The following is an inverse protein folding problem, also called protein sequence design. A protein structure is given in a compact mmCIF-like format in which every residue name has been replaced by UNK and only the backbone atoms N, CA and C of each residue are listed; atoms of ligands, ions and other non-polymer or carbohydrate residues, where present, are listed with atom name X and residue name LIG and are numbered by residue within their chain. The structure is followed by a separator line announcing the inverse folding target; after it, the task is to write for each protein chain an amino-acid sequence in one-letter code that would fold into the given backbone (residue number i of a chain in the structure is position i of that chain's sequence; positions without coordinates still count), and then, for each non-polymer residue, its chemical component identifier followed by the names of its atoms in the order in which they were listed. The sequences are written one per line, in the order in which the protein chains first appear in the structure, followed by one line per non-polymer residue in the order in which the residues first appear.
data_IF_712851106813
#
_entry.id   IF_712851106813
#
_cell.length_a   1.000
_cell.length_b   1.000
_cell.length_c   1.000
_cell.angle_alpha   90.00
_cell.angle_beta   90.00
_cell.angle_gamma   90.00
#
_symmetry.space_group_name_H-M   'P 1'
#
loop_
_entity.id
_entity.type
_entity.pdbx_description
1 polymer ?
#
# COMPACT_ATOMS: atom_id res chain seq x y z
N UNK A 1 19.70 4.00 13.67
CA UNK A 1 18.86 3.75 13.64
C UNK A 1 17.71 4.86 14.67
N UNK A 2 16.39 5.56 13.63
CA UNK A 2 15.42 5.97 14.48
C UNK A 2 14.32 5.37 14.12
N UNK A 3 12.66 5.15 15.15
CA UNK A 3 11.72 4.60 14.65
C UNK A 3 12.15 3.27 13.49
N UNK A 4 12.93 2.49 14.06
CA UNK A 4 13.51 1.22 13.68
C UNK A 4 13.70 1.52 11.94
N UNK A 5 14.54 2.61 11.28
CA UNK A 5 14.68 2.79 10.30
C UNK A 5 16.39 3.15 10.33
N UNK A 6 16.70 2.78 9.53
CA UNK A 6 18.58 3.18 9.75
C UNK A 6 18.76 4.44 9.06
N UNK A 7 18.91 5.10 9.83
CA UNK A 7 19.23 6.79 9.20
C UNK A 7 20.13 6.69 8.65
N UNK A 8 21.07 5.83 8.69
CA UNK A 8 22.45 5.76 7.65
C UNK A 8 22.61 5.74 6.56
N UNK A 9 21.53 4.48 6.16
CA UNK A 9 21.13 3.71 4.84
C UNK A 9 20.01 4.88 3.90
N UNK A 10 19.26 5.26 4.73
CA UNK A 10 18.54 6.54 3.98
C UNK A 10 19.05 7.98 3.87
N UNK A 11 20.17 8.26 4.80
CA UNK A 11 20.94 9.31 4.01
C UNK A 11 21.97 9.11 2.68
N UNK A 12 22.47 7.94 2.80
CA UNK A 12 23.34 7.23 1.55
C UNK A 12 21.98 6.86 0.30
N UNK A 13 21.09 6.34 0.42
CA UNK A 13 20.03 6.26 -0.25
C UNK A 13 19.50 8.25 -1.39
N UNK A 14 19.38 9.31 0.04
CA UNK A 14 19.32 10.45 -0.82
C UNK A 14 20.29 10.86 -1.08
N UNK A 15 21.54 10.59 -1.03
CA UNK A 15 22.47 11.46 -1.66
C UNK A 15 22.96 10.98 -3.16
N UNK A 16 22.77 9.30 -2.85
CA UNK A 16 22.15 8.17 -4.32
C UNK A 16 21.68 9.02 -5.68
N UNK A 17 20.15 9.06 -4.84
CA UNK A 17 19.31 9.74 -5.98
C UNK A 17 19.59 11.05 -6.24
N UNK A 18 19.96 12.03 -5.09
CA UNK A 18 20.34 12.98 -5.20
C UNK A 18 21.88 13.17 -6.90
N UNK A 19 22.48 12.02 -6.89
CA UNK A 19 23.62 11.93 -8.46
C UNK A 19 23.16 11.62 -9.03
N UNK A 20 22.16 10.77 -9.41
CA UNK A 20 21.58 9.57 -10.08
C UNK A 20 19.87 9.54 -10.12
N UNK A 21 19.00 10.51 -10.54
CA UNK A 21 17.61 10.64 -9.85
C UNK A 21 16.95 9.20 -10.60
N UNK A 22 17.36 8.50 -11.76
CA UNK A 22 16.88 6.82 -12.18
C UNK A 22 16.99 6.00 -11.04
N UNK A 23 18.09 6.38 -9.60
CA UNK A 23 17.67 5.55 -8.75
C UNK A 23 16.50 5.12 -8.01
N UNK A 24 15.89 6.36 -7.97
CA UNK A 24 14.50 6.86 -7.41
C UNK A 24 13.13 6.40 -8.34
N UNK A 25 13.90 5.50 -9.59
CA UNK A 25 12.53 4.98 -10.22
C UNK A 25 11.84 3.44 -9.50
N UNK A 26 10.87 3.53 -9.52
CA UNK A 26 10.06 2.54 -8.85
C UNK A 26 9.33 1.85 -9.94
N UNK A 27 9.20 0.79 -10.01
CA UNK A 27 7.86 -0.02 -11.00
C UNK A 27 7.81 -1.79 -10.21
N UNK A 28 6.37 -1.58 -9.80
CA UNK A 28 5.58 -2.41 -9.41
C UNK A 28 4.12 -2.42 -9.88
N UNK A 29 3.83 -3.30 -9.60
CA UNK A 29 2.68 -3.77 -9.71
C UNK A 29 1.59 -5.08 -9.38
N UNK A 30 0.38 -5.06 -9.78
CA UNK A 30 -0.44 -6.20 -9.41
C UNK A 30 -1.22 -6.80 -10.52
N UNK A 31 -1.47 -8.10 -10.30
CA UNK A 31 -2.28 -8.77 -11.28
C UNK A 31 -3.90 -8.93 -10.31
N UNK A 32 -4.55 -8.53 -11.02
CA UNK A 32 -5.92 -9.36 -10.76
C UNK A 32 -6.84 -10.61 -10.97
N UNK A 33 -7.05 -11.48 -10.24
CA UNK A 33 -7.66 -12.87 -11.26
C UNK A 33 -8.74 -12.78 -10.33
N UNK A 34 -9.80 -12.49 -11.41
CA UNK A 34 -11.43 -12.95 -10.92
C UNK A 34 -11.54 -14.45 -10.55
N UNK A 35 -11.98 -15.04 -9.33
CA UNK A 35 -12.24 -16.45 -9.02
C UNK A 35 -13.73 -16.57 -9.03
N UNK A 36 -15.01 -16.01 -8.33
CA UNK A 36 -16.28 -16.57 -8.65
C UNK A 36 -16.94 -15.12 -8.26
N UNK A 37 -18.14 -15.18 -8.12
CA UNK A 37 -19.02 -13.92 -7.69
C UNK A 37 -18.12 -12.73 -7.71
N UNK A 38 -18.00 -12.08 -6.49
CA UNK A 38 -17.70 -10.67 -5.84
C UNK A 38 -15.60 -11.01 -5.65
N UNK A 39 -15.71 -12.48 -5.70
CA UNK A 39 -14.16 -12.90 -5.09
C UNK A 39 -13.53 -12.52 -6.24
N UNK A 40 -12.30 -11.73 -5.95
CA UNK A 40 -10.94 -12.12 -6.82
C UNK A 40 -9.30 -12.39 -5.91
N UNK A 41 -8.49 -12.64 -6.51
CA UNK A 41 -7.21 -12.54 -6.04
C UNK A 41 -6.31 -11.76 -6.81
N UNK A 42 -5.40 -10.99 -5.82
CA UNK A 42 -4.32 -10.09 -6.43
C UNK A 42 -3.04 -10.70 -6.14
N UNK A 43 -2.46 -10.32 -6.90
CA UNK A 43 -0.76 -11.01 -6.66
C UNK A 43 0.22 -9.58 -7.46
N UNK A 44 1.34 -9.71 -6.74
CA UNK A 44 2.11 -8.68 -6.61
C UNK A 44 2.81 -9.44 -8.13
N UNK A 45 3.30 -8.65 -8.96
CA UNK A 45 4.36 -8.80 -9.98
C UNK A 45 5.33 -7.94 -9.71
N UNK A 46 6.66 -8.49 -9.77
CA UNK A 46 8.50 -8.34 -9.68
C UNK A 46 8.17 -6.65 -9.56
N UNK A 47 8.90 -6.59 -8.27
CA UNK A 47 8.97 -4.77 -8.21
C UNK A 47 10.45 -4.84 -8.65
N UNK A 48 10.86 -3.20 -8.92
CA UNK A 48 12.31 -2.92 -9.21
C UNK A 48 12.40 -1.20 -8.41
N UNK A 49 13.62 -0.92 -8.17
CA UNK A 49 14.10 0.58 -7.41
C UNK A 49 15.94 0.29 -8.04
N UNK A 50 15.34 1.80 -8.67
CA UNK A 50 16.40 1.85 -10.02
C UNK A 50 16.88 0.87 -10.50
N UNK A 51 18.08 -0.15 -10.57
CA UNK A 51 18.54 -0.88 -11.38
C UNK A 51 18.36 -2.59 -10.64
N UNK A 52 17.91 -2.05 -9.53
CA UNK A 52 17.30 -3.08 -8.19
C UNK A 52 16.67 -3.98 -8.44
N UNK A 53 16.29 -5.64 -8.37
CA UNK A 53 15.16 -6.20 -8.43
C UNK A 53 15.07 -6.67 -6.85
N UNK A 54 13.85 -6.31 -6.98
CA UNK A 54 13.18 -6.67 -5.17
C UNK A 54 12.90 -7.96 -5.53
N UNK A 55 13.16 -8.90 -4.29
CA UNK A 55 13.11 -10.04 -4.19
C UNK A 55 11.68 -10.54 -3.34
N UNK A 56 10.07 -10.24 -4.10
CA UNK A 56 9.60 -10.30 -3.23
C UNK A 56 7.91 -10.99 -3.67
N UNK A 57 7.29 -11.81 -3.38
CA UNK A 57 5.91 -12.20 -3.90
C UNK A 57 4.75 -12.24 -2.84
N UNK A 58 4.07 -11.60 -3.08
CA UNK A 58 2.06 -11.40 -2.33
C UNK A 58 1.13 -11.92 -2.57
N UNK A 59 0.14 -12.25 -2.17
CA UNK A 59 -1.08 -12.70 -2.94
C UNK A 59 -2.05 -12.45 -1.69
N UNK A 60 -3.49 -11.66 -2.28
CA UNK A 60 -4.26 -11.22 -0.98
C UNK A 60 -5.60 -11.90 -1.86
N UNK A 61 -6.67 -12.00 -0.95
CA UNK A 61 -7.99 -12.13 -1.91
C UNK A 61 -8.85 -10.85 -1.70
N UNK A 62 -9.50 -10.58 -2.00
CA UNK A 62 -10.65 -9.37 -2.15
C UNK A 62 -12.30 -10.00 -2.27
N UNK A 63 -13.21 -9.93 -0.90
CA UNK A 63 -14.62 -10.16 -1.44
C UNK A 63 -15.52 -9.34 -0.42
N UNK A 64 -16.77 -9.48 -1.08
CA UNK A 64 -17.84 -8.29 -0.54
C UNK A 64 -18.53 -9.22 0.39
N UNK A 65 -18.93 -8.67 1.62
CA UNK A 65 -20.22 -8.95 2.32
C UNK A 65 -21.57 -9.94 1.73
N UNK A 66 -21.97 -10.18 2.45
CA UNK A 66 -23.29 -10.93 2.09
C UNK A 66 -24.52 -9.50 1.53
N UNK A 67 -24.23 -8.86 1.97
CA UNK A 67 -25.13 -7.72 1.69
C UNK A 67 -24.96 -7.00 0.34
N UNK A 68 -23.95 -7.55 0.35
CA UNK A 68 -23.48 -6.66 -1.47
C UNK A 68 -23.31 -8.01 -2.51
N UNK A 69 -23.59 -9.25 -2.23
CA UNK A 69 -23.65 -10.47 -2.91
C UNK A 69 -22.74 -11.31 -2.65
N UNK A 70 -21.20 -10.88 -1.64
CA UNK A 70 -20.01 -12.20 -1.33
C UNK A 70 -20.37 -12.54 -0.70
N UNK A 71 -19.45 -13.15 -0.08
CA UNK A 71 -19.51 -14.44 0.77
C UNK A 71 -18.62 -13.65 2.08
N UNK A 72 -17.96 -12.71 2.14
CA UNK A 72 -16.99 -12.41 3.71
C UNK A 72 -15.66 -13.15 3.67
N UNK A 73 -15.36 -13.82 2.38
CA UNK A 73 -13.60 -14.26 2.19
C UNK A 73 -12.35 -13.32 2.46
N UNK A 74 -12.88 -12.26 2.05
CA UNK A 74 -11.67 -11.15 2.53
C UNK A 74 -12.32 -10.13 2.74
N UNK A 75 -11.10 -9.08 2.69
CA UNK A 75 -11.83 -7.72 3.03
C UNK A 75 -12.44 -6.91 1.55
N UNK A 76 -12.97 -6.44 1.57
CA UNK A 76 -13.58 -5.61 0.28
C UNK A 76 -12.57 -4.58 -0.17
N UNK A 77 -12.48 -4.83 -1.64
CA UNK A 77 -11.59 -3.43 -2.16
C UNK A 77 -11.19 -1.81 -2.06
N UNK A 78 -12.55 -1.93 -1.43
CA UNK A 78 -12.46 -0.03 -0.48
C UNK A 78 -11.50 -0.10 0.79
N UNK A 79 -11.67 -1.83 1.64
CA UNK A 79 -10.51 -1.54 3.05
C UNK A 79 -9.50 -1.86 2.62
N UNK A 80 -9.52 -2.53 1.48
CA UNK A 80 -7.91 -2.67 0.89
C UNK A 80 -7.32 -1.21 0.70
N UNK A 81 -7.96 -0.65 -0.24
CA UNK A 81 -7.41 0.28 -0.85
C UNK A 81 -7.34 1.80 0.04
N UNK A 82 -8.03 1.39 1.69
CA UNK A 82 -8.21 2.61 2.63
C UNK A 82 -7.33 1.97 3.57
N UNK A 83 -6.61 0.57 3.24
CA UNK A 83 -5.59 0.16 4.02
C UNK A 83 -4.23 0.31 3.38
N UNK A 84 -4.06 0.33 2.40
CA UNK A 84 -2.90 0.67 1.61
C UNK A 84 -2.26 2.57 1.54
N UNK A 85 -3.81 3.16 1.28
CA UNK A 85 -3.61 4.66 1.28
C UNK A 85 -3.56 4.99 2.80
N UNK A 86 -3.42 4.61 4.10
CA UNK A 86 -3.66 4.66 5.46
C UNK A 86 -1.91 4.08 5.76
N UNK A 87 -1.43 3.28 5.42
CA UNK A 87 -0.43 2.82 5.25
C UNK A 87 0.70 3.50 5.09
N UNK A 88 0.48 3.64 3.70
CA UNK A 88 1.72 4.85 3.03
C UNK A 88 1.53 5.99 3.37
N UNK A 89 0.77 6.87 3.92
CA UNK A 89 1.01 7.89 4.68
C UNK A 89 1.53 7.98 6.24
N UNK A 90 1.23 6.62 7.06
CA UNK A 90 2.06 6.17 8.11
C UNK A 90 3.64 6.42 7.73
N UNK A 91 3.83 5.48 6.69
CA UNK A 91 5.12 4.97 6.48
C UNK A 91 6.14 6.83 5.83
N UNK A 92 5.31 7.35 5.30
CA UNK A 92 5.52 8.95 5.02
C UNK A 92 5.89 9.57 6.11
N UNK A 93 5.14 9.87 6.99
CA UNK A 93 5.33 10.57 8.72
C UNK A 93 6.30 9.95 9.09
N UNK A 94 6.79 8.47 8.84
CA UNK A 94 7.39 8.06 10.24
C UNK A 94 9.01 8.24 9.37
N UNK A 95 9.18 8.21 8.54
CA UNK A 95 10.24 7.99 7.51
C UNK A 95 11.06 9.85 7.56
N UNK A 96 9.80 10.99 7.78
CA UNK A 96 10.35 12.14 7.64
C UNK A 96 10.34 12.55 9.24
N UNK A 97 9.49 11.66 10.24
CA UNK A 97 9.94 12.02 11.64
C UNK A 97 11.73 11.73 11.48
N UNK A 98 12.07 10.14 11.21
CA UNK A 98 12.92 9.42 11.18
C UNK A 98 14.22 10.67 10.65
N UNK A 99 14.68 11.89 9.22
CA UNK A 99 15.01 12.02 8.31
C UNK A 99 15.10 13.64 9.43
N UNK A 100 14.44 14.13 10.39
CA UNK A 100 14.13 14.88 10.66
C UNK A 100 14.49 15.29 12.41
N UNK A 101 15.56 13.59 12.77
CA UNK A 101 15.81 12.96 14.34
C UNK A 101 15.00 13.34 14.93
N UNK A 102 13.60 12.95 14.94
CA UNK A 102 12.31 13.14 16.14
C UNK A 102 12.33 11.58 16.37
N UNK A 103 11.96 10.96 17.09
CA UNK A 103 11.64 10.02 17.85
C UNK A 103 9.99 9.79 18.33
N UNK A 104 9.47 9.17 17.70
CA UNK A 104 8.06 8.61 17.30
C UNK A 104 7.78 6.80 18.69
N UNK A 105 6.79 7.53 19.46
CA UNK A 105 6.38 6.60 20.82
C UNK A 105 5.33 5.50 19.76
N UNK A 106 4.57 6.12 19.17
CA UNK A 106 3.18 5.71 18.30
C UNK A 106 2.53 6.54 17.39
N UNK A 107 2.28 5.46 16.61
CA UNK A 107 1.07 6.42 15.73
C UNK A 107 -0.02 5.67 15.47
N UNK A 108 -1.55 5.94 15.34
CA UNK A 108 -2.40 5.65 15.11
C UNK A 108 -3.48 6.67 14.22
N UNK A 109 -3.96 6.30 13.50
CA UNK A 109 -4.74 6.73 12.64
C UNK A 109 -6.31 5.83 12.13
N UNK A 110 -6.80 6.62 11.64
CA UNK A 110 -8.51 6.37 11.30
C UNK A 110 -8.81 6.64 10.22
N UNK A 111 -9.10 5.94 9.26
CA UNK A 111 -9.86 6.49 7.30
C UNK A 111 -11.09 5.86 7.17
N UNK A 112 -12.40 6.90 7.74
CA UNK A 112 -13.26 6.22 7.40
C UNK A 112 -13.97 7.01 5.97
N UNK A 113 -14.92 6.19 5.21
CA UNK A 113 -14.87 6.52 3.90
C UNK A 113 -16.85 6.37 4.30
N UNK A 114 -17.37 7.02 3.83
CA UNK A 114 -18.91 7.25 3.71
C UNK A 114 -19.46 6.95 2.16
N UNK A 115 -19.96 5.43 1.80
CA UNK A 115 -20.23 5.14 0.11
C UNK A 115 -21.68 5.64 0.13
N UNK A 116 -21.85 6.83 -0.17
CA UNK A 116 -23.39 7.38 -0.72
C UNK A 116 -24.12 6.54 -2.57
N UNK A 117 -24.39 5.27 -2.54
CA UNK A 117 -24.86 4.77 -3.78
C UNK A 117 -26.06 5.37 -4.10
N UNK A 118 -25.89 6.08 -5.34
CA UNK A 118 -27.06 6.09 -6.05
C UNK A 118 -27.82 4.95 -6.89
N UNK A 119 -27.97 3.86 -6.36
CA UNK A 119 -28.60 2.85 -6.76
C UNK A 119 -29.74 3.62 -8.19
N UNK A 120 -29.53 3.84 -9.18
CA UNK A 120 -30.28 4.21 -10.25
C UNK A 120 -31.46 3.48 -9.89
N UNK A 121 -32.64 3.81 -10.02
CA UNK A 121 -33.90 3.06 -10.38
C UNK A 121 -34.14 2.81 -11.78
N UNK A 122 -33.69 1.68 -12.32
CA UNK A 122 -33.37 0.55 -13.68
C UNK A 122 -34.69 0.28 -13.70
N UNK A 123 -35.14 1.16 -14.50
CA UNK A 123 -36.93 0.63 -15.20
C UNK A 123 -36.43 -0.06 -16.04
#
# INVERSE_FOLDING_TARGET
MRNAIPTAALSEFVNEVASAPEEAIMDYGLEVKWQSGTRAVSETKPMKVGPHQVSRSFSWTSDEPRQLMGNNHGPNPQELLLSGLGSCMMVSFIAGATAEGVLSQSFRGWLDWLARGRYGLLS
#
